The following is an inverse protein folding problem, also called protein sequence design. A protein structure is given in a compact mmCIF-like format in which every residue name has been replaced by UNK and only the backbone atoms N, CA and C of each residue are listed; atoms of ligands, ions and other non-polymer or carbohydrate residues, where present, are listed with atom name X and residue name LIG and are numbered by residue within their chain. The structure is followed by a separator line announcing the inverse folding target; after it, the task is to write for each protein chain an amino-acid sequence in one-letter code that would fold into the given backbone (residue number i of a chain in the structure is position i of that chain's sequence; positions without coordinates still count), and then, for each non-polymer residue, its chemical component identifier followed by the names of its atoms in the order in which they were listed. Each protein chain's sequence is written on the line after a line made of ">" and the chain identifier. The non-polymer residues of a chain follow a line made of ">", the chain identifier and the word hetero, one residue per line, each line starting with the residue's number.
data_IF_911472638680
#
_entry.id   IF_911472638680
#
_cell.length_a   1.000
_cell.length_b   1.000
_cell.length_c   1.000
_cell.angle_alpha   90.00
_cell.angle_beta   90.00
_cell.angle_gamma   90.00
#
_symmetry.space_group_name_H-M   'P 1'
#
loop_
_entity.id
_entity.type
_entity.pdbx_description
1 polymer ?
#
# COMPACT_ATOMS: atom_id res chain seq x y z
N UNK A 1 15.04 -25.26 28.55
CA UNK A 1 14.13 -23.98 29.33
C UNK A 1 12.52 -25.18 28.62
N UNK A 2 11.63 -25.45 29.98
CA UNK A 2 10.11 -26.01 29.47
C UNK A 2 9.49 -24.86 28.52
N UNK A 3 8.40 -25.87 27.35
CA UNK A 3 8.26 -24.83 26.78
C UNK A 3 7.35 -23.46 27.35
N UNK A 4 7.08 -22.17 27.02
CA UNK A 4 6.53 -21.53 28.04
C UNK A 4 4.60 -21.42 27.39
N UNK A 5 4.78 -21.07 26.11
CA UNK A 5 3.11 -21.25 25.53
C UNK A 5 2.20 -22.50 25.41
N UNK A 6 2.89 -23.83 25.27
CA UNK A 6 1.93 -24.94 25.08
C UNK A 6 0.52 -24.69 24.65
N UNK A 7 0.39 -24.55 23.30
CA UNK A 7 -0.23 -23.84 22.50
C UNK A 7 -0.90 -25.27 21.53
N UNK A 8 -1.99 -25.59 21.30
CA UNK A 8 -2.46 -27.02 20.54
C UNK A 8 -3.20 -25.90 19.53
N UNK A 9 -4.54 -25.11 20.38
CA UNK A 9 -5.39 -24.11 19.35
C UNK A 9 -5.19 -23.35 19.64
N UNK A 10 -5.59 -22.16 18.93
CA UNK A 10 -5.92 -20.92 18.73
C UNK A 10 -6.13 -19.83 19.85
N UNK A 11 -7.51 -20.56 20.66
CA UNK A 11 -8.17 -20.52 21.67
C UNK A 11 -6.81 -20.10 23.23
N UNK A 12 -5.61 -21.12 23.00
CA UNK A 12 -4.80 -20.95 24.03
C UNK A 12 -3.74 -20.30 24.44
N UNK A 13 -3.91 -19.06 23.80
CA UNK A 13 -3.30 -17.54 22.95
C UNK A 13 -4.34 -16.54 23.96
N UNK A 14 -5.03 -17.02 24.31
CA UNK A 14 -5.92 -16.00 24.90
C UNK A 14 -5.53 -15.59 26.34
N UNK A 15 -5.05 -14.18 26.36
CA UNK A 15 -4.49 -14.24 28.25
C UNK A 15 -3.09 -13.76 27.59
N UNK A 16 -2.20 -14.43 26.67
CA UNK A 16 -0.89 -14.06 26.49
C UNK A 16 -0.81 -12.72 25.98
N UNK A 17 0.08 -12.32 26.40
CA UNK A 17 0.75 -10.48 26.08
C UNK A 17 1.16 -11.11 24.54
N UNK A 18 1.06 -9.69 23.99
CA UNK A 18 1.98 -9.40 22.76
C UNK A 18 2.47 -7.85 22.50
N UNK A 19 3.19 -7.93 22.17
CA UNK A 19 3.87 -6.07 21.84
C UNK A 19 3.43 -5.96 20.18
N UNK A 20 2.80 -4.93 20.15
CA UNK A 20 2.41 -4.39 18.71
C UNK A 20 2.82 -3.34 18.60
N UNK A 21 3.29 -3.03 17.11
CA UNK A 21 4.46 -1.89 16.96
C UNK A 21 3.63 -1.18 15.71
N UNK A 22 3.51 -0.06 15.64
CA UNK A 22 3.25 0.86 14.62
C UNK A 22 4.58 0.61 13.60
N UNK A 23 4.67 0.71 12.21
CA UNK A 23 6.02 0.87 11.35
C UNK A 23 5.62 2.45 11.54
N UNK A 24 7.35 3.00 11.38
CA UNK A 24 7.75 4.17 11.73
C UNK A 24 7.77 4.89 12.83
N UNK A 25 7.69 3.94 14.04
CA UNK A 25 8.25 3.63 15.02
C UNK A 25 8.89 2.91 16.16
N UNK A 26 9.61 3.36 17.28
CA UNK A 26 10.52 2.45 17.95
C UNK A 26 9.81 1.97 19.25
N UNK A 27 8.49 2.68 19.53
CA UNK A 27 7.49 2.32 21.22
C UNK A 27 6.59 0.85 20.57
N UNK A 28 7.05 0.37 21.35
CA UNK A 28 5.92 -0.93 21.46
C UNK A 28 4.99 -1.09 22.31
N UNK A 29 4.00 -1.16 22.16
CA UNK A 29 2.28 -0.62 23.29
C UNK A 29 2.65 -2.56 23.65
N UNK A 30 2.64 -3.03 24.76
CA UNK A 30 2.08 -4.48 25.60
C UNK A 30 0.88 -4.40 25.42
N UNK A 31 0.15 -5.73 25.16
CA UNK A 31 -1.35 -6.00 25.02
C UNK A 31 -1.22 -7.25 25.58
N UNK A 32 -3.04 -7.80 25.70
CA UNK A 32 -3.57 -9.19 25.76
C UNK A 32 -4.59 -9.47 24.90
N UNK A 33 -4.19 -10.68 24.49
CA UNK A 33 -5.37 -11.17 23.42
C UNK A 33 -6.67 -11.26 24.33
N UNK A 34 -7.44 -11.64 23.96
CA UNK A 34 -8.45 -11.70 24.78
C UNK A 34 -10.14 -12.51 23.66
N UNK A 35 -9.56 -12.79 22.32
CA UNK A 35 -10.44 -13.42 21.89
C UNK A 35 -10.11 -13.41 20.37
N UNK A 36 -10.97 -13.98 19.45
CA UNK A 36 -10.63 -13.76 18.04
C UNK A 36 -12.11 -13.33 17.52
N UNK A 37 -12.26 -13.42 15.78
CA UNK A 37 -13.07 -12.60 15.14
C UNK A 37 -12.46 -13.04 13.52
N UNK A 38 -13.94 -13.59 12.69
CA UNK A 38 -13.56 -13.54 11.77
C UNK A 38 -13.43 -12.73 10.60
N UNK A 39 -12.61 -11.89 10.64
CA UNK A 39 -12.04 -10.31 9.64
C UNK A 39 -10.67 -10.40 9.40
N UNK A 40 -10.04 -9.54 8.55
CA UNK A 40 -8.96 -9.71 8.45
C UNK A 40 -7.99 -8.61 9.07
N UNK A 41 -9.46 -7.64 9.66
CA UNK A 41 -8.72 -6.54 10.94
C UNK A 41 -9.06 -7.09 11.86
N UNK A 42 -7.84 -6.34 13.02
CA UNK A 42 -6.93 -6.46 14.37
C UNK A 42 -8.41 -5.44 14.94
N UNK A 43 -9.17 -6.09 16.19
CA UNK A 43 -9.55 -4.56 16.83
C UNK A 43 -9.23 -4.79 18.38
N UNK A 44 -9.57 -3.49 19.02
CA UNK A 44 -8.20 -2.83 19.96
C UNK A 44 -9.38 -1.18 20.35
N UNK A 45 -9.10 -1.22 21.67
CA UNK A 45 -9.35 0.20 22.34
C UNK A 45 -8.92 1.07 20.81
N UNK A 46 -9.52 2.47 20.91
CA UNK A 46 -8.98 3.49 20.32
C UNK A 46 -7.73 3.86 20.67
N UNK A 47 -7.60 4.32 22.35
CA UNK A 47 -6.69 4.70 23.10
C UNK A 47 -5.39 3.72 22.70
N UNK A 48 -5.37 2.51 22.65
CA UNK A 48 -4.24 1.30 22.36
C UNK A 48 -3.61 2.01 20.32
N UNK A 49 -4.68 1.89 19.86
CA UNK A 49 -4.15 2.70 18.25
C UNK A 49 -3.68 3.89 18.05
N UNK A 50 -3.73 4.62 18.63
CA UNK A 50 -3.40 5.90 19.25
C UNK A 50 -1.99 6.19 19.99
N UNK A 51 -2.19 5.04 20.71
CA UNK A 51 -0.57 5.10 21.74
C UNK A 51 0.16 4.56 20.43
N UNK A 52 0.21 3.71 19.71
CA UNK A 52 0.91 3.11 18.63
C UNK A 52 1.37 4.74 17.44
N UNK A 53 0.72 5.58 17.79
CA UNK A 53 0.80 6.81 17.11
C UNK A 53 -0.17 6.38 15.58
N UNK A 54 -1.42 5.32 15.55
CA UNK A 54 -2.34 5.30 14.23
C UNK A 54 -3.42 6.42 14.28
N UNK A 55 -3.77 6.49 13.08
CA UNK A 55 -5.16 7.27 12.85
C UNK A 55 -6.24 6.69 12.44
N UNK A 56 -6.11 5.69 12.07
CA UNK A 56 -7.32 4.34 11.83
C UNK A 56 -7.76 4.73 10.55
N UNK A 57 -7.41 5.39 9.57
CA UNK A 57 -7.58 5.48 8.51
C UNK A 57 -6.93 4.56 7.38
N UNK A 58 -6.85 3.67 7.61
CA UNK A 58 -6.29 2.44 6.99
C UNK A 58 -4.79 1.95 6.79
N UNK A 59 -4.22 2.52 8.03
CA UNK A 59 -3.20 2.17 9.06
C UNK A 59 -3.02 0.46 9.32
N UNK A 60 -1.70 -0.67 8.69
CA UNK A 60 -1.58 -1.60 8.70
C UNK A 60 -0.37 -1.18 10.43
N UNK A 61 -0.76 -2.33 11.45
CA UNK A 61 0.09 -2.90 12.45
C UNK A 61 1.32 -4.07 12.36
N UNK A 62 2.05 -3.98 13.12
CA UNK A 62 2.74 -5.69 13.24
C UNK A 62 2.26 -5.74 14.50
N UNK A 63 2.16 -7.36 15.07
CA UNK A 63 1.86 -7.62 16.44
C UNK A 63 2.95 -8.88 16.14
N UNK A 64 3.41 -9.17 17.79
CA UNK A 64 4.50 -10.07 17.55
C UNK A 64 4.37 -10.42 19.26
N UNK A 65 4.65 -12.16 19.39
CA UNK A 65 4.38 -12.20 20.99
C UNK A 65 5.46 -11.96 21.85
N UNK A 66 4.86 -11.42 22.88
CA UNK A 66 6.18 -10.82 23.85
C UNK A 66 7.39 -11.61 24.52
N UNK A 67 7.61 -12.79 24.65
CA UNK A 67 8.00 -13.83 24.94
C UNK A 67 9.09 -14.06 23.99
N UNK A 68 8.84 -14.24 21.72
CA UNK A 68 9.43 -14.09 20.85
C UNK A 68 10.44 -12.92 20.85
N UNK A 69 9.43 -11.48 21.12
CA UNK A 69 10.42 -10.10 21.30
C UNK A 69 11.36 -9.96 22.11
N UNK A 70 10.87 -10.50 23.33
CA UNK A 70 11.82 -10.27 24.62
C UNK A 70 13.41 -11.47 24.25
N UNK A 71 13.61 -12.64 23.53
CA UNK A 71 14.34 -13.43 23.06
C UNK A 71 14.92 -13.54 21.91
N UNK A 72 14.37 -12.93 21.11
CA UNK A 72 14.73 -13.03 19.88
C UNK A 72 15.80 -11.71 19.40
N UNK A 73 15.07 -10.58 19.81
CA UNK A 73 15.61 -9.33 19.48
C UNK A 73 16.71 -8.88 20.12
N UNK A 74 17.73 -8.09 19.71
CA UNK A 74 19.23 -7.64 19.86
C UNK A 74 19.90 -6.40 19.09
N UNK A 75 19.90 -5.36 19.34
CA UNK A 75 20.06 -4.39 18.70
C UNK A 75 21.21 -4.76 18.02
N UNK A 76 21.60 -5.46 17.95
CA UNK A 76 22.92 -6.01 17.06
C UNK A 76 22.74 -7.01 15.77
N UNK A 77 21.45 -7.16 15.21
CA UNK A 77 20.58 -7.44 14.19
C UNK A 77 20.46 -6.48 13.73
N UNK A 78 19.98 -5.01 14.19
CA UNK A 78 19.65 -3.78 13.37
C UNK A 78 20.33 -3.10 12.31
N UNK A 79 19.95 -3.13 11.32
CA UNK A 79 21.06 -2.40 10.07
C UNK A 79 21.80 -1.16 10.71
N UNK A 80 22.85 -1.03 10.83
CA UNK A 80 23.53 0.53 10.50
C UNK A 80 23.19 1.79 9.78
N UNK A 81 22.57 1.42 9.25
CA UNK A 81 21.98 2.64 8.04
C UNK A 81 20.83 3.24 8.84
N UNK A 82 20.81 4.81 8.53
CA UNK A 82 19.78 5.71 8.77
C UNK A 82 18.50 5.00 8.34
N UNK A 83 17.69 4.80 9.53
CA UNK A 83 16.01 4.31 8.89
C UNK A 83 16.17 2.46 10.17
N UNK A 84 17.41 2.19 9.99
CA UNK A 84 17.75 1.01 10.97
C UNK A 84 17.09 0.81 12.46
N UNK A 85 16.90 1.70 12.81
CA UNK A 85 16.32 1.61 14.24
C UNK A 85 14.61 2.30 14.78
N UNK A 86 14.00 2.65 13.43
CA UNK A 86 12.60 2.50 13.18
C UNK A 86 11.91 1.10 13.44
N UNK A 87 10.79 1.11 13.32
CA UNK A 87 10.28 -0.42 13.22
C UNK A 87 10.86 -1.62 14.02
N UNK A 88 11.79 -1.28 15.28
CA UNK A 88 11.79 -2.16 16.39
C UNK A 88 11.84 -1.92 17.75
N UNK A 89 11.02 -3.06 18.37
CA UNK A 89 10.64 -2.73 19.10
C UNK A 89 11.58 -2.38 20.59
N UNK A 90 12.25 -0.80 20.61
CA UNK A 90 13.53 -0.51 21.37
C UNK A 90 13.42 -0.09 23.20
N UNK A 91 11.44 0.23 22.98
CA UNK A 91 11.05 0.96 24.16
C UNK A 91 9.63 -0.41 24.40
N UNK A 92 9.21 -0.34 25.62
CA UNK A 92 8.09 -1.37 25.42
C UNK A 92 6.98 -0.33 26.72
N UNK A 93 6.10 0.03 26.35
CA UNK A 93 4.83 0.98 27.18
C UNK A 93 3.92 -0.14 27.04
N UNK A 94 4.05 -0.11 29.02
CA UNK A 94 3.09 -1.52 29.16
C UNK A 94 1.76 -0.96 30.12
N UNK A 95 1.60 0.70 30.03
CA UNK A 95 0.24 1.22 30.50
C UNK A 95 0.04 2.28 29.49
N UNK A 96 -1.09 2.29 29.38
CA UNK A 96 -1.32 3.65 28.31
C UNK A 96 -1.85 4.27 29.74
N UNK A 97 -1.50 5.81 29.03
CA UNK A 97 -2.04 7.03 29.80
C UNK A 97 -2.83 8.09 28.64
N UNK A 98 -3.87 8.06 29.08
CA UNK A 98 -4.79 9.24 27.68
C UNK A 98 -4.08 10.54 27.76
N UNK A 99 -3.56 11.01 28.62
CA UNK A 99 -3.12 12.56 28.33
C UNK A 99 -1.84 12.70 27.40
N UNK A 100 -1.20 11.28 27.13
CA UNK A 100 0.42 10.85 26.55
C UNK A 100 -0.11 10.48 25.10
N UNK A 101 -1.06 10.12 24.76
CA UNK A 101 -1.26 9.31 23.52
C UNK A 101 -2.18 10.85 22.57
N UNK A 102 -2.04 10.15 21.17
CA UNK A 102 -2.42 11.31 19.74
C UNK A 102 -3.94 11.71 20.00
N UNK A 103 -4.15 12.92 19.80
CA UNK A 103 -5.02 14.08 19.81
C UNK A 103 -6.48 13.49 19.04
N UNK A 104 -6.20 12.43 18.07
CA UNK A 104 -7.19 12.30 17.66
C UNK A 104 -8.38 11.29 18.20
N UNK A 105 -7.72 9.90 18.97
CA UNK A 105 -8.36 9.79 20.02
C UNK A 105 -8.81 10.22 21.17
N UNK A 106 -8.94 11.70 21.55
CA UNK A 106 -9.07 12.74 22.65
C UNK A 106 -10.40 13.14 21.42
N UNK A 107 -10.49 13.11 20.67
CA UNK A 107 -12.02 13.72 20.10
C UNK A 107 -13.17 12.18 19.64
N UNK A 108 -12.77 11.25 20.06
CA UNK A 108 -13.99 10.27 19.94
C UNK A 108 -15.22 10.76 20.90
N UNK A 109 -16.32 10.44 20.36
CA UNK A 109 -17.68 10.28 20.79
C UNK A 109 -17.47 9.39 22.01
N UNK A 110 -17.89 9.09 23.35
CA UNK A 110 -18.05 8.03 24.26
C UNK A 110 -19.02 8.23 24.87
N UNK A 111 -20.42 8.90 24.44
CA UNK A 111 -21.74 9.06 25.10
C UNK A 111 -22.56 8.30 24.60
N UNK A 112 -23.67 7.54 25.32
CA UNK A 112 -24.11 6.43 24.63
C UNK A 112 -25.63 6.76 23.82
N UNK A 113 -25.77 8.11 23.89
CA UNK A 113 -26.80 8.90 22.73
C UNK A 113 -26.25 9.83 22.69
N UNK A 114 -26.81 10.76 21.25
CA UNK A 114 -26.73 11.88 21.34
C UNK A 114 -27.53 13.02 21.73
N UNK A 115 -27.76 14.23 22.87
CA UNK A 115 -29.04 14.82 23.14
C UNK A 115 -29.75 15.66 22.09
N UNK A 116 -31.23 15.16 21.84
CA UNK A 116 -31.92 16.27 21.12
C UNK A 116 -31.76 17.44 20.28
N UNK A 117 -30.90 18.11 21.28
CA UNK A 117 -30.78 19.46 21.39
C UNK A 117 -29.34 19.15 20.49
N UNK A 118 -28.82 19.02 20.71
CA UNK A 118 -27.61 18.56 19.40
C UNK A 118 -28.32 18.74 17.78
N UNK A 119 -29.11 17.63 17.70
CA UNK A 119 -29.67 17.29 16.66
C UNK A 119 -30.85 18.64 16.11
N UNK A 120 -31.05 19.94 17.15
CA UNK A 120 -31.23 20.53 16.79
C UNK A 120 -30.58 21.82 16.00
N UNK A 121 -29.17 21.81 16.41
CA UNK A 121 -28.59 22.74 16.78
C UNK A 121 -27.94 22.42 15.17
N UNK A 122 -27.66 21.19 14.83
CA UNK A 122 -26.95 21.24 13.45
C UNK A 122 -27.61 21.16 12.56
N UNK A 123 -29.13 21.98 12.75
CA UNK A 123 -29.77 22.62 11.52
C UNK A 123 -29.43 23.61 11.00
N UNK A 124 -28.89 24.58 11.85
CA UNK A 124 -27.98 26.14 11.81
C UNK A 124 -27.11 25.90 11.17
N UNK A 125 -25.87 24.54 11.13
CA UNK A 125 -24.67 24.60 10.43
C UNK A 125 -23.67 24.91 11.28
N UNK A 126 -23.43 24.90 12.33
CA UNK A 126 -23.00 25.89 13.39
C UNK A 126 -21.57 25.06 13.42
N UNK A 127 -20.50 25.64 13.67
CA UNK A 127 -18.85 24.70 13.72
C UNK A 127 -18.70 23.95 14.65
N UNK A 128 -18.12 22.81 14.70
CA UNK A 128 -18.51 21.64 15.89
C UNK A 128 -17.63 22.13 17.09
N UNK A 129 -16.98 22.76 16.97
CA UNK A 129 -16.62 23.36 18.38
C UNK A 129 -17.19 24.42 19.30
N UNK A 130 -18.57 24.96 18.74
CA UNK A 130 -19.56 25.83 19.47
C UNK A 130 -20.69 24.83 20.18
N UNK A 131 -20.58 23.24 19.24
CA UNK A 131 -21.32 22.52 20.13
C UNK A 131 -20.86 21.70 20.76
N UNK A 132 -19.28 21.70 21.21
CA UNK A 132 -18.38 20.57 21.89
C UNK A 132 -19.35 20.43 23.38
N UNK A 133 -19.26 21.74 23.76
CA UNK A 133 -19.75 21.66 25.69
C UNK A 133 -21.52 20.41 25.59
N UNK A 134 -21.81 19.90 24.54
CA UNK A 134 -22.85 19.56 24.38
C UNK A 134 -22.80 17.93 23.77
N UNK A 135 -21.20 17.61 23.72
CA UNK A 135 -21.37 16.27 23.68
C UNK A 135 -20.02 16.03 24.63
N UNK A 136 -20.19 14.57 24.64
CA UNK A 136 -19.08 13.92 25.74
C UNK A 136 -18.11 12.96 24.68
N UNK A 137 -17.04 13.87 24.73
CA UNK A 137 -15.66 12.79 23.91
C UNK A 137 -14.86 12.35 25.09
N UNK A 138 -14.15 12.00 24.58
CA UNK A 138 -12.45 11.40 25.50
C UNK A 138 -11.86 12.45 26.40
N UNK A 139 -11.82 13.84 25.58
CA UNK A 139 -10.71 14.93 26.35
C UNK A 139 -11.52 15.30 27.02
N UNK A 140 -12.56 15.52 27.35
CA UNK A 140 -13.77 16.11 28.62
C UNK A 140 -13.25 14.78 29.89
N UNK A 141 -12.80 13.62 29.47
CA UNK A 141 -13.13 12.61 30.76
C UNK A 141 -11.98 12.61 31.40
N UNK A 142 -10.63 13.36 30.87
CA UNK A 142 -9.10 13.33 31.10
C UNK A 142 -9.14 13.26 32.55
N UNK A 143 -8.01 13.24 33.08
CA UNK A 143 -7.90 13.85 34.44
C UNK A 143 -8.30 12.48 35.45
N UNK A 144 -9.57 11.57 34.84
CA UNK A 144 -10.61 10.95 36.37
C UNK A 144 -10.35 9.48 35.23
N UNK A 145 -10.65 8.58 36.09
CA UNK A 145 -11.25 7.30 35.43
C UNK A 145 -11.71 6.98 34.43
N UNK A 146 -12.85 7.62 34.18
CA UNK A 146 -13.81 7.91 32.98
C UNK A 146 -12.62 7.83 31.87
N UNK A 147 -11.40 8.87 31.83
CA UNK A 147 -10.78 8.32 30.71
C UNK A 147 -10.30 7.10 29.82
N UNK A 148 -10.12 5.77 30.77
CA UNK A 148 -10.16 4.92 30.08
C UNK A 148 -11.56 3.77 30.49
N UNK A 149 -12.39 4.05 31.09
CA UNK A 149 -13.49 3.65 31.63
C UNK A 149 -15.15 4.08 30.91
N UNK A 150 -15.84 3.24 30.52
CA UNK A 150 -17.78 3.39 30.27
C UNK A 150 -17.76 4.54 28.95
N UNK A 151 -17.28 3.89 27.66
CA UNK A 151 -17.49 4.10 26.96
C UNK A 151 -18.62 3.93 26.38
N UNK A 152 -19.75 4.96 25.65
CA UNK A 152 -20.99 4.30 24.70
C UNK A 152 -20.13 4.23 23.66
N UNK A 153 -21.43 3.41 23.28
CA UNK A 153 -21.77 3.69 21.47
C UNK A 153 -23.25 4.29 21.32
N UNK A 154 -23.42 4.32 20.72
CA UNK A 154 -25.00 4.95 19.82
C UNK A 154 -26.04 3.73 19.12
N UNK A 155 -24.80 3.11 18.29
CA UNK A 155 -25.60 2.24 16.96
C UNK A 155 -25.08 0.76 17.67
N UNK A 156 -25.72 -0.44 18.20
CA UNK A 156 -25.61 -1.70 18.33
C UNK A 156 -25.60 -2.66 16.85
N UNK A 157 -24.40 -3.53 17.17
CA UNK A 157 -24.32 -4.33 15.59
C UNK A 157 -24.72 -6.13 16.09
N UNK A 158 -25.31 -6.53 15.22
CA UNK A 158 -24.94 -8.58 15.56
C UNK A 158 -23.49 -9.16 16.02
N UNK A 159 -22.80 -8.64 15.06
CA UNK A 159 -21.47 -8.77 15.35
C UNK A 159 -20.55 -8.09 14.62
N UNK A 160 -19.70 -7.97 15.29
CA UNK A 160 -18.09 -7.15 14.95
C UNK A 160 -17.16 -7.48 13.32
N UNK A 161 -17.86 -9.13 13.34
CA UNK A 161 -17.47 -9.40 11.88
C UNK A 161 -18.05 -9.65 11.20
N UNK A 162 -19.20 -9.56 10.92
CA UNK A 162 -20.32 -9.13 10.30
C UNK A 162 -19.86 -8.64 8.78
N UNK A 163 -19.19 -9.36 7.93
CA UNK A 163 -19.33 -8.52 6.58
C UNK A 163 -18.82 -9.75 5.87
N UNK A 164 -18.19 -9.53 4.28
CA UNK A 164 -17.54 -10.11 3.14
C UNK A 164 -16.04 -10.46 3.55
N UNK A 165 -15.90 -11.65 4.09
CA UNK A 165 -14.10 -11.24 4.79
C UNK A 165 -12.97 -11.40 3.78
N UNK A 166 -13.29 -11.00 2.58
CA UNK A 166 -12.28 -10.52 1.59
C UNK A 166 -12.97 -9.38 1.07
N UNK A 167 -12.15 -8.51 0.86
CA UNK A 167 -12.56 -7.44 -0.65
C UNK A 167 -12.30 -8.50 -1.61
N UNK A 168 -13.72 -8.54 -2.55
CA UNK A 168 -13.94 -8.47 -4.05
C UNK A 168 -12.25 -8.06 -5.02
N UNK A 169 -11.99 -6.75 -4.45
CA UNK A 169 -10.61 -6.38 -4.97
C UNK A 169 -9.36 -7.35 -5.14
N UNK A 170 -9.50 -8.15 -4.00
CA UNK A 170 -8.09 -9.15 -3.69
C UNK A 170 -8.66 -10.15 -4.61
N UNK A 171 -9.68 -10.71 -4.91
CA UNK A 171 -10.02 -11.86 -6.01
C UNK A 171 -10.24 -11.48 -7.33
N UNK A 172 -10.27 -10.35 -7.43
CA UNK A 172 -10.08 -10.24 -8.78
C UNK A 172 -8.33 -10.27 -9.32
N UNK A 173 -7.96 -10.54 -10.59
CA UNK A 173 -6.50 -10.99 -10.92
C UNK A 173 -6.05 -10.02 -11.71
N UNK A 174 -7.16 -9.48 -12.64
CA UNK A 174 -6.57 -8.56 -13.83
C UNK A 174 -6.93 -7.29 -13.38
N UNK A 175 -6.68 -6.20 -14.04
CA UNK A 175 -6.67 -4.75 -14.07
C UNK A 175 -7.81 -4.27 -15.07
N UNK A 176 -7.80 -5.52 -16.01
CA UNK A 176 -9.41 -4.99 -16.89
C UNK A 176 -10.32 -5.64 -16.02
N UNK A 177 -10.29 -6.65 -15.26
CA UNK A 177 -11.87 -7.08 -14.56
C UNK A 177 -11.85 -6.41 -13.27
N UNK A 178 -10.60 -5.61 -12.56
CA UNK A 178 -10.73 -4.63 -11.21
C UNK A 178 -11.59 -3.60 -11.66
N UNK A 179 -11.13 -3.30 -13.36
CA UNK A 179 -11.54 -1.67 -13.36
C UNK A 179 -13.51 -2.02 -14.05
N UNK A 180 -13.33 -2.53 -14.68
CA UNK A 180 -14.74 -3.53 -15.32
C UNK A 180 -15.70 -3.27 -13.89
N UNK A 181 -15.14 -4.15 -12.50
CA UNK A 181 -15.66 -4.06 -11.43
C UNK A 181 -16.55 -2.97 -10.59
N UNK A 182 -15.15 -2.12 -10.75
CA UNK A 182 -15.15 -0.58 -10.44
C UNK A 182 -16.32 0.24 -11.04
N UNK A 183 -16.34 -0.34 -12.57
CA UNK A 183 -17.41 0.73 -13.22
C UNK A 183 -18.70 0.10 -13.50
N UNK A 184 -19.07 -0.76 -13.45
CA UNK A 184 -20.03 -1.51 -13.51
C UNK A 184 -21.09 -1.33 -12.35
N UNK A 185 -19.97 -1.34 -10.54
CA UNK A 185 -20.62 -0.66 -10.07
C UNK A 185 -20.57 0.82 -9.91
N UNK A 186 -20.28 1.38 -10.29
CA UNK A 186 -20.58 2.88 -10.74
C UNK A 186 -22.27 2.70 -11.22
N UNK A 187 -22.09 1.91 -12.62
CA UNK A 187 -23.79 1.69 -13.35
C UNK A 187 -24.58 2.03 -12.92
N UNK A 188 -24.80 0.92 -11.06
CA UNK A 188 -25.66 0.27 -10.27
C UNK A 188 -25.79 1.32 -9.14
N UNK A 189 -25.14 2.52 -8.84
CA UNK A 189 -24.85 3.56 -8.35
C UNK A 189 -25.79 4.73 -8.62
N UNK A 190 -26.58 5.16 -8.03
CA UNK A 190 -27.08 6.47 -8.36
C UNK A 190 -26.31 7.76 -8.16
N UNK A 191 -25.67 7.70 -7.04
CA UNK A 191 -24.95 8.95 -6.84
C UNK A 191 -23.52 9.22 -7.77
N UNK A 192 -23.16 8.00 -8.89
CA UNK A 192 -22.15 8.06 -9.50
C UNK A 192 -22.07 8.03 -10.73
N UNK A 193 -21.78 8.77 -11.13
CA UNK A 193 -21.66 9.64 -13.17
C UNK A 193 -20.50 8.76 -13.57
N UNK A 194 -21.26 7.52 -13.79
CA UNK A 194 -19.89 6.62 -15.15
C UNK A 194 -19.30 7.11 -15.55
N UNK A 195 -20.04 8.40 -16.54
CA UNK A 195 -18.87 9.15 -17.62
C UNK A 195 -18.13 9.96 -17.51
N UNK A 196 -18.15 10.26 -16.24
CA UNK A 196 -17.23 11.79 -14.70
C UNK A 196 -16.12 10.81 -14.54
N UNK A 197 -16.04 9.46 -13.79
CA UNK A 197 -15.23 8.61 -13.40
C UNK A 197 -14.05 7.84 -14.48
N UNK A 198 -14.76 7.39 -15.68
CA UNK A 198 -13.98 7.24 -16.28
C UNK A 198 -13.02 7.70 -16.92
N UNK A 199 -13.49 9.13 -17.35
CA UNK A 199 -12.78 10.07 -18.18
C UNK A 199 -11.66 10.51 -17.25
N UNK A 200 -12.19 10.86 -15.84
CA UNK A 200 -11.13 11.41 -14.75
C UNK A 200 -9.83 10.05 -14.65
N UNK A 201 -10.67 8.85 -14.30
CA UNK A 201 -9.55 7.77 -14.26
C UNK A 201 -8.47 7.41 -15.75
N UNK A 202 -8.98 7.67 -16.62
CA UNK A 202 -7.94 7.85 -18.22
C UNK A 202 -7.09 9.29 -17.94
N UNK A 203 -7.50 10.69 -17.32
CA UNK A 203 -6.92 11.59 -17.47
C UNK A 203 -5.77 11.42 -16.13
N UNK A 204 -6.18 10.92 -15.07
CA UNK A 204 -5.35 10.99 -13.82
C UNK A 204 -4.37 9.77 -13.57
N UNK A 205 -4.62 8.79 -14.25
CA UNK A 205 -3.62 7.50 -14.35
C UNK A 205 -3.31 6.50 -15.43
N UNK A 206 -4.19 6.55 -16.16
CA UNK A 206 -4.08 5.87 -17.75
C UNK A 206 -2.94 6.82 -18.71
N UNK A 207 -3.67 7.96 -18.93
CA UNK A 207 -2.27 8.70 -19.96
C UNK A 207 -0.99 9.46 -18.87
N UNK A 208 -1.10 9.83 -17.65
CA UNK A 208 0.45 9.77 -17.37
C UNK A 208 1.24 8.72 -17.12
N UNK A 209 0.52 8.08 -17.17
CA UNK A 209 1.47 6.09 -16.99
C UNK A 209 1.94 6.10 -18.55
N UNK A 210 0.46 5.92 -19.36
CA UNK A 210 1.09 5.68 -21.10
C UNK A 210 2.30 6.82 -21.23
N UNK A 211 2.21 8.13 -20.89
CA UNK A 211 3.11 9.11 -21.53
C UNK A 211 4.88 8.92 -20.70
N UNK A 212 4.32 8.55 -19.48
CA UNK A 212 5.79 8.33 -18.46
C UNK A 212 6.68 6.97 -18.94
N UNK A 213 5.68 6.28 -19.33
CA UNK A 213 6.19 5.02 -19.60
C UNK A 213 7.10 5.25 -21.32
N UNK A 214 6.61 5.96 -22.04
CA UNK A 214 7.09 5.72 -23.64
C UNK A 214 8.11 7.05 -23.69
N UNK A 215 7.80 7.89 -22.46
CA UNK A 215 9.24 8.82 -22.72
C UNK A 215 10.25 8.15 -21.97
N UNK A 216 10.56 7.14 -21.04
CA UNK A 216 11.09 6.13 -19.79
C UNK A 216 11.55 5.16 -21.32
N UNK A 217 11.09 4.63 -21.85
CA UNK A 217 11.22 4.12 -22.99
C UNK A 217 12.11 4.31 -24.21
N UNK A 218 11.92 6.17 -24.54
CA UNK A 218 13.18 6.31 -25.41
C UNK A 218 14.31 6.62 -24.56
N UNK A 219 14.27 7.11 -23.47
CA UNK A 219 15.39 7.64 -22.66
C UNK A 219 16.10 6.19 -22.22
N UNK A 220 15.53 5.03 -21.89
CA UNK A 220 16.27 4.03 -21.38
C UNK A 220 17.57 3.58 -21.18
N UNK A 221 17.88 3.28 -19.96
CA UNK A 221 19.53 2.28 -19.97
C UNK A 221 19.01 0.73 -20.56
N UNK A 222 20.26 0.14 -20.71
CA UNK A 222 20.22 -1.16 -20.98
C UNK A 222 21.31 -1.53 -20.22
N UNK A 223 20.60 -2.42 -19.58
CA UNK A 223 21.34 -3.79 -18.37
C UNK A 223 21.69 -4.71 -18.85
N UNK A 224 23.24 -5.05 -18.11
CA UNK A 224 23.28 -6.64 -18.27
C UNK A 224 22.57 -8.14 -17.52
N UNK A 225 21.98 -8.69 -17.84
CA UNK A 225 21.53 -9.57 -17.44
C UNK A 225 22.84 -10.69 -16.49
N UNK A 226 23.70 -10.12 -16.81
CA UNK A 226 25.21 -11.01 -15.99
C UNK A 226 25.59 -10.03 -14.64
N UNK A 227 25.71 -9.13 -15.33
CA UNK A 227 26.70 -8.50 -14.13
C UNK A 227 25.93 -6.88 -13.70
N UNK A 228 24.83 -6.55 -14.19
CA UNK A 228 24.04 -6.00 -13.71
C UNK A 228 24.55 -4.62 -14.22
N UNK A 229 25.36 -4.37 -14.83
CA UNK A 229 25.64 -3.08 -15.47
C UNK A 229 24.89 -2.12 -15.95
N UNK A 230 24.82 -0.95 -15.94
CA UNK A 230 23.79 -0.13 -17.00
C UNK A 230 24.39 0.64 -17.53
N UNK A 231 24.62 0.49 -19.02
CA UNK A 231 24.77 1.40 -19.94
C UNK A 231 23.56 2.50 -20.53
N UNK A 232 24.54 3.85 -21.32
CA UNK A 232 23.49 4.82 -21.61
C UNK A 232 23.15 4.30 -22.84
N UNK A 233 23.78 3.41 -23.62
CA UNK A 233 23.60 3.00 -25.02
C UNK A 233 24.21 1.88 -25.40
N UNK A 234 23.39 1.28 -26.41
CA UNK A 234 23.50 0.04 -26.36
C UNK A 234 24.73 -0.45 -27.34
N UNK A 235 25.98 -1.30 -26.63
CA UNK A 235 27.25 -1.31 -27.37
C UNK A 235 27.15 -2.21 -28.56
N UNK A 236 28.12 -1.68 -29.35
CA UNK A 236 27.72 -2.05 -30.99
C UNK A 236 28.03 -3.33 -31.15
N UNK A 237 28.67 -4.08 -30.17
CA UNK A 237 29.21 -5.52 -30.31
C UNK A 237 27.79 -6.08 -29.68
N UNK A 238 27.16 -6.02 -29.36
CA UNK A 238 25.37 -6.43 -28.96
C UNK A 238 25.78 -7.22 -27.64
N UNK A 239 26.62 -7.55 -27.00
CA UNK A 239 27.28 -8.25 -25.96
C UNK A 239 27.70 -7.08 -24.90
N UNK A 240 27.41 -7.40 -23.58
CA UNK A 240 28.06 -6.57 -22.73
C UNK A 240 29.55 -6.51 -22.56
N UNK A 241 29.84 -5.48 -22.50
CA UNK A 241 31.64 -4.75 -22.91
C UNK A 241 32.47 -4.29 -21.31
N UNK A 242 31.55 -5.21 -19.97
CA UNK A 242 32.49 -4.98 -18.83
C UNK A 242 33.47 -5.78 -18.90
N UNK A 243 34.09 -5.59 -18.20
CA UNK A 243 35.49 -6.33 -17.90
C UNK A 243 34.63 -7.56 -16.67
N UNK A 244 34.87 -8.65 -16.88
CA UNK A 244 34.56 -9.81 -15.58
C UNK A 244 34.97 -9.58 -14.32
N UNK A 245 33.89 -8.89 -13.71
CA UNK A 245 34.32 -8.68 -11.94
C UNK A 245 34.51 -10.82 -11.65
N UNK A 246 35.46 -11.07 -11.28
CA UNK A 246 35.48 -12.39 -10.71
C UNK A 246 35.53 -12.35 -9.50
N UNK A 247 33.97 -13.17 -9.03
CA UNK A 247 33.68 -13.22 -7.83
C UNK A 247 34.62 -14.77 -7.74
N UNK A 248 35.73 -14.36 -7.20
CA UNK A 248 36.55 -15.16 -6.43
C UNK A 248 37.07 -14.78 -5.25
N UNK A 249 36.23 -15.96 -3.91
CA UNK A 249 37.16 -16.16 -2.42
C UNK A 249 38.68 -16.31 -2.99
N UNK A 250 39.41 -15.07 -2.34
CA UNK A 250 40.80 -15.35 -2.88
C UNK A 250 41.28 -13.81 -2.85
N UNK A 251 42.38 -14.27 -3.04
CA UNK A 251 43.92 -12.81 -3.29
C UNK A 251 43.46 -11.62 -4.00
N UNK A 252 42.32 -11.35 -4.44
CA UNK A 252 41.76 -10.28 -5.23
C UNK A 252 41.36 -8.90 -3.86
N UNK A 253 41.62 -9.77 -2.95
CA UNK A 253 41.12 -8.22 -1.42
C UNK A 253 42.56 -7.56 -1.59
N UNK A 254 43.69 -7.82 -2.50
CA UNK A 254 44.92 -7.17 -2.39
C UNK A 254 45.01 -5.86 -3.23
N UNK A 255 44.40 -6.50 -4.40
CA UNK A 255 44.21 -5.39 -5.61
C UNK A 255 45.49 -5.76 -6.87
N UNK A 256 45.47 -6.58 -7.01
CA UNK A 256 46.34 -7.75 -7.60
C UNK A 256 45.38 -7.73 -9.10
N UNK A 257 44.68 -6.80 -9.97
CA UNK A 257 44.34 -6.99 -11.34
C UNK A 257 44.58 -7.82 -12.11
N UNK A 258 44.52 -8.88 -12.09
CA UNK A 258 45.26 -10.02 -13.23
C UNK A 258 44.66 -9.31 -14.50
N UNK A 259 45.44 -8.97 -15.92
CA UNK A 259 44.80 -8.55 -16.74
C UNK A 259 44.27 -9.36 -17.94
N UNK A 260 44.27 -10.53 -17.29
CA UNK A 260 43.77 -11.25 -18.24
C UNK A 260 42.08 -11.70 -18.10
N UNK A 261 41.30 -10.67 -17.47
CA UNK A 261 39.66 -11.03 -17.59
C UNK A 261 39.39 -10.51 -18.88
N UNK A 262 39.15 -11.67 -19.18
CA UNK A 262 37.99 -11.65 -20.29
C UNK A 262 36.52 -10.68 -20.39
N UNK A 263 36.05 -9.89 -21.15
CA UNK A 263 34.91 -9.45 -21.29
C UNK A 263 33.57 -10.12 -20.45
N UNK A 264 32.74 -9.54 -20.05
CA UNK A 264 31.72 -10.23 -19.31
C UNK A 264 30.69 -11.15 -20.02
N UNK A 265 30.37 -10.87 -22.05
CA UNK A 265 29.63 -11.53 -22.71
C UNK A 265 28.02 -11.54 -22.37
N UNK A 266 27.43 -10.56 -21.68
CA UNK A 266 26.14 -11.00 -21.05
C UNK A 266 25.15 -10.35 -21.76
N UNK A 267 24.04 -10.74 -22.31
CA UNK A 267 23.01 -10.45 -23.03
C UNK A 267 22.67 -9.66 -22.36
N UNK A 268 22.39 -8.36 -23.62
CA UNK A 268 21.64 -7.03 -22.43
C UNK A 268 20.15 -6.85 -22.70
N UNK A 269 19.63 -6.38 -21.92
CA UNK A 269 18.22 -6.26 -22.01
C UNK A 269 18.01 -5.04 -21.69
N UNK A 270 16.81 -4.05 -22.03
CA UNK A 270 15.96 -2.93 -22.11
C UNK A 270 15.00 -3.31 -20.75
N UNK A 271 15.57 -1.99 -20.17
CA UNK A 271 15.07 -1.77 -18.64
C UNK A 271 13.14 -1.57 -18.94
N UNK A 272 13.05 -1.23 -20.18
CA UNK A 272 11.42 -0.83 -20.32
C UNK A 272 11.39 -1.41 -21.34
N UNK A 273 9.84 -2.73 -21.51
CA UNK A 273 9.85 -3.51 -22.49
C UNK A 273 8.64 -2.85 -23.48
N UNK A 274 8.79 -2.68 -24.73
CA UNK A 274 7.41 -2.45 -25.12
C UNK A 274 6.31 -2.73 -25.09
N UNK A 275 5.96 -4.24 -24.24
CA UNK A 275 5.04 -4.36 -23.97
C UNK A 275 4.18 -3.70 -22.31
N UNK A 276 5.23 -3.35 -21.70
CA UNK A 276 5.04 -2.42 -20.89
C UNK A 276 4.58 -1.60 -21.44
N UNK A 277 4.35 -0.61 -22.08
CA UNK A 277 4.02 0.80 -23.28
C UNK A 277 2.53 0.38 -23.75
N UNK A 278 2.61 -0.47 -24.41
CA UNK A 278 1.57 -1.07 -24.70
C UNK A 278 0.11 -1.58 -23.78
N UNK A 279 0.61 -2.04 -22.82
CA UNK A 279 -0.52 -2.63 -21.63
C UNK A 279 -1.39 -1.87 -21.75
N UNK A 280 -1.31 -0.46 -21.60
CA UNK A 280 -2.35 0.04 -21.23
C UNK A 280 -3.19 0.74 -22.30
N UNK A 281 -2.58 0.73 -23.43
CA UNK A 281 -3.63 1.33 -24.25
C UNK A 281 -4.81 0.51 -25.17
N UNK A 282 -4.86 -0.89 -24.82
CA UNK A 282 -5.88 -1.79 -25.17
C UNK A 282 -6.82 -1.82 -23.82
N UNK A 283 -6.84 -1.67 -22.79
CA UNK A 283 -7.31 -0.97 -21.49
C UNK A 283 -8.50 -0.07 -21.79
N UNK A 284 -7.76 1.23 -21.82
CA UNK A 284 -8.10 2.42 -22.30
C UNK A 284 -9.10 2.70 -23.30
N UNK A 285 -8.78 2.27 -24.38
CA UNK A 285 -9.86 1.83 -25.42
C UNK A 285 -10.78 1.00 -25.33
N UNK A 286 -10.62 -0.55 -24.63
CA UNK A 286 -12.22 -0.67 -24.00
C UNK A 286 -13.02 0.06 -23.45
N UNK A 287 -12.25 0.98 -21.81
CA UNK A 287 -12.92 1.40 -20.94
C UNK A 287 -13.72 2.43 -22.22
N UNK A 288 -12.98 3.41 -22.57
CA UNK A 288 -13.87 4.64 -23.78
C UNK A 288 -14.64 4.06 -24.31
N UNK A 289 -14.50 2.73 -25.56
CA UNK A 289 -15.42 2.74 -26.35
C UNK A 289 -16.86 2.13 -25.01
N UNK A 290 -17.20 1.52 -24.17
CA UNK A 290 -17.84 0.66 -23.41
C UNK A 290 -18.93 1.98 -22.36
N UNK A 291 -17.81 2.71 -21.37
CA UNK A 291 -18.28 3.67 -21.05
C UNK A 291 -18.45 5.30 -21.38
N UNK A 292 -17.96 5.79 -22.39
CA UNK A 292 -17.63 6.40 -23.06
C UNK A 292 -16.87 7.74 -21.98
N UNK A 293 -16.30 8.45 -22.78
CA UNK A 293 -15.46 9.67 -22.19
C UNK A 293 -15.49 11.41 -22.79
N UNK A 294 -15.09 11.73 -22.30
CA UNK A 294 -15.22 13.23 -22.83
C UNK A 294 -14.38 13.46 -24.35
N UNK A 295 -14.68 14.19 -25.28
CA UNK A 295 -14.10 14.05 -26.17
C UNK A 295 -12.52 14.68 -26.73
N UNK A 296 -11.97 15.40 -25.79
CA UNK A 296 -11.19 15.73 -25.62
C UNK A 296 -9.69 14.41 -24.85
N UNK A 297 -10.67 13.94 -23.65
CA UNK A 297 -9.83 12.63 -23.53
C UNK A 297 -10.01 11.88 -24.50
N UNK A 298 -11.10 11.59 -25.37
CA UNK A 298 -10.82 10.11 -26.34
C UNK A 298 -9.83 10.87 -27.37
N UNK A 299 -9.76 12.22 -27.89
CA UNK A 299 -8.48 12.37 -28.87
C UNK A 299 -7.35 12.27 -27.94
N UNK A 300 -7.21 12.51 -26.99
CA UNK A 300 -5.85 12.46 -26.70
C UNK A 300 -5.10 10.92 -26.40
N UNK A 301 -5.73 10.21 -26.17
CA UNK A 301 -5.66 8.72 -26.12
C UNK A 301 -5.38 8.16 -27.63
N UNK A 302 -6.23 8.72 -28.21
CA UNK A 302 -6.32 8.40 -29.83
C UNK A 302 -4.93 8.94 -30.50
N UNK A 303 -4.44 10.04 -30.03
CA UNK A 303 -3.51 10.03 -30.19
C UNK A 303 -1.88 9.84 -30.43
N UNK A 304 -2.20 9.57 -28.55
CA UNK A 304 -0.67 8.49 -28.13
C UNK A 304 -1.04 7.27 -28.34
N UNK A 305 -1.57 6.55 -28.26
CA UNK A 305 -2.09 5.09 -29.35
C UNK A 305 -1.65 5.80 -30.61
N UNK A 306 -1.67 6.29 -31.31
CA UNK A 306 -1.26 6.13 -32.68
C UNK A 306 0.42 6.78 -32.97
N UNK A 307 0.59 7.42 -31.58
CA UNK A 307 2.42 7.74 -31.75
C UNK A 307 3.07 6.66 -31.03
N UNK A 308 2.72 6.01 -30.38
CA UNK A 308 3.13 4.67 -29.37
C UNK A 308 3.27 3.53 -31.15
N UNK A 309 1.94 3.71 -31.55
CA UNK A 309 2.00 2.85 -32.67
C UNK A 309 3.22 2.89 -33.58
N UNK A 310 3.56 3.92 -33.79
CA UNK A 310 4.28 4.45 -34.97
C UNK A 310 5.92 4.71 -34.23
N UNK A 311 5.93 4.43 -33.22
CA UNK A 311 7.34 4.35 -32.50
C UNK A 311 7.96 3.02 -32.68
N UNK A 312 7.07 1.82 -32.96
CA UNK A 312 7.10 0.54 -33.06
C UNK A 312 6.81 -0.26 -34.09
N UNK A 313 6.21 0.74 -35.20
CA UNK A 313 6.22 0.26 -36.66
C UNK A 313 7.69 -0.07 -37.35
N UNK A 314 8.12 -0.96 -37.81
CA UNK A 314 8.91 -1.03 -38.60
C UNK A 314 8.58 -1.04 -40.02
N UNK A 315 8.65 -0.65 -40.81
CA UNK A 315 7.96 -0.49 -42.41
C UNK A 315 8.41 -1.33 -42.88
N UNK A 316 9.68 -2.52 -42.56
CA UNK A 316 10.47 -3.24 -43.50
C UNK A 316 9.98 -4.72 -42.54
N UNK A 317 8.87 -4.90 -41.94
CA UNK A 317 8.45 -6.29 -41.36
C UNK A 317 6.90 -5.79 -41.42
N UNK A 318 6.38 -5.82 -42.15
CA UNK A 318 4.77 -6.51 -41.60
C UNK A 318 4.57 -7.87 -41.77
N UNK A 319 4.53 -8.26 -40.81
CA UNK A 319 3.04 -9.49 -40.59
C UNK A 319 1.59 -8.78 -41.25
N UNK A 320 1.34 -9.51 -42.32
CA UNK A 320 -0.10 -8.80 -43.08
C UNK A 320 -1.13 -10.25 -42.86
N UNK A 321 -2.24 -10.09 -42.25
CA UNK A 321 -3.35 -10.93 -42.35
C UNK A 321 -3.63 -11.38 -42.91
N UNK A 322 -4.85 -12.80 -42.76
CA UNK A 322 -5.40 -12.72 -44.38
C UNK A 322 -6.41 -12.01 -44.39
N UNK A 323 -7.11 -11.16 -43.51
CA UNK A 323 -7.83 -10.41 -43.75
C UNK A 323 -7.91 -9.23 -44.28
N UNK A 324 -6.60 -8.81 -44.49
CA UNK A 324 -6.10 -7.17 -45.25
C UNK A 324 -5.82 -7.88 -46.32
N UNK A 325 -6.39 -8.60 -47.04
CA UNK A 325 -5.88 -9.25 -48.41
C UNK A 325 -7.81 -9.34 -49.02
N UNK A 326 -8.34 -9.72 -48.01
CA UNK A 326 -10.20 -9.55 -48.86
C UNK A 326 -10.79 -8.36 -48.28
#
# INVERSE_FOLDING_TARGET
>A
MEPYYNVNTADDLVGQLICALAPHTSGGVLSRIIGWADCSGGYAHPLFHAAKRRNCDGDEDAIMLLMDGLLNFSREILPANRGGLMDAPLVLTTRLNPTEVDKEALNVDSGWFYSRDFYETTLSQPHPKECAERMDFVERRLGSVAAVRGYGYTHDCHSIDQGPALCAYKTLDTMIDKMNGQLDLGHRLRAVDVRTVASSVVRSHFLPDLRGNLNAYARQKIRCLKCAHSYRRMPVAGNCIQPKKETGRGLTSVGVEKSEGGLCGGNLALTVSEGAVRKYIKVTKHVMATYGVDVYTKQNVEWLSDSADSLFNNDRAKQLSLSDFL
#
